data_IF_568210193568
#
_entry.id   IF_568210193568
#
_cell.length_a   1.000
_cell.length_b   1.000
_cell.length_c   1.000
_cell.angle_alpha   90.00
_cell.angle_beta   90.00
_cell.angle_gamma   90.00
#
_symmetry.space_group_name_H-M   'P 1'
#
loop_
_entity.id
_entity.type
_entity.pdbx_description
1 polymer ?
#
# COMPACT_ATOMS: atom_id res chain seq x y z
N UNK A 1 50.74 -74.58 6.52
CA UNK A 1 51.25 -73.15 7.70
C UNK A 1 51.24 -72.09 6.52
N UNK A 2 49.98 -71.86 5.76
CA UNK A 2 50.46 -70.76 4.87
C UNK A 2 49.37 -69.53 4.83
N UNK A 3 48.63 -69.62 5.54
CA UNK A 3 47.53 -68.28 5.87
C UNK A 3 47.41 -67.52 6.90
N UNK A 4 48.09 -67.64 7.88
CA UNK A 4 47.91 -66.70 9.44
C UNK A 4 49.31 -65.64 8.99
N UNK A 5 50.19 -65.64 8.03
CA UNK A 5 51.07 -64.77 7.48
C UNK A 5 50.52 -63.45 6.79
N UNK A 6 49.30 -63.85 6.21
CA UNK A 6 49.22 -62.24 5.27
C UNK A 6 48.12 -61.31 5.46
N UNK A 7 47.14 -61.89 6.74
CA UNK A 7 47.09 -61.02 7.33
C UNK A 7 47.32 -59.55 8.14
N UNK A 8 48.37 -59.88 8.71
CA UNK A 8 49.26 -59.36 9.71
C UNK A 8 50.20 -58.00 8.56
N UNK A 9 50.30 -58.75 6.69
CA UNK A 9 50.97 -57.57 6.53
C UNK A 9 50.10 -56.76 6.15
N UNK A 10 48.72 -56.99 5.45
CA UNK A 10 47.68 -56.20 4.73
C UNK A 10 47.44 -55.04 6.13
N UNK A 11 47.71 -55.38 7.62
CA UNK A 11 47.11 -54.50 8.76
C UNK A 11 48.54 -53.86 8.97
N UNK A 12 49.44 -53.66 7.85
CA UNK A 12 50.65 -53.02 8.44
C UNK A 12 51.05 -52.26 7.03
N UNK A 13 50.09 -52.48 5.96
CA UNK A 13 50.40 -51.72 4.43
C UNK A 13 48.94 -50.36 4.17
N UNK A 14 48.00 -50.40 5.64
CA UNK A 14 47.10 -49.79 5.63
C UNK A 14 47.94 -48.50 6.46
N UNK A 15 47.99 -47.29 5.80
CA UNK A 15 48.33 -46.15 6.27
C UNK A 15 47.38 -45.72 7.83
N UNK A 16 48.27 -45.54 8.83
CA UNK A 16 48.11 -45.40 10.04
C UNK A 16 47.47 -43.80 9.86
N UNK A 17 46.01 -44.26 10.87
CA UNK A 17 44.93 -43.65 11.37
C UNK A 17 45.35 -41.95 11.57
N UNK A 18 45.96 -41.50 10.51
CA UNK A 18 46.34 -40.19 10.52
C UNK A 18 46.27 -39.29 9.42
N UNK A 19 45.83 -38.11 8.83
CA UNK A 19 45.78 -37.59 7.78
C UNK A 19 44.81 -38.35 6.74
N UNK A 20 43.48 -38.49 7.16
CA UNK A 20 42.66 -37.73 6.43
C UNK A 20 42.45 -36.26 6.27
N UNK A 21 42.75 -36.09 4.90
CA UNK A 21 42.55 -34.47 4.67
C UNK A 21 41.48 -34.17 5.00
N UNK A 22 41.47 -33.06 6.09
CA UNK A 22 40.11 -32.40 6.16
C UNK A 22 39.68 -31.51 4.94
N UNK A 23 39.46 -32.60 3.81
CA UNK A 23 38.21 -32.32 3.31
C UNK A 23 37.21 -31.82 3.93
N UNK A 24 37.05 -30.43 4.30
CA UNK A 24 35.89 -29.59 4.63
C UNK A 24 35.22 -29.86 3.18
N UNK A 25 34.58 -30.95 2.95
CA UNK A 25 33.07 -31.19 2.25
C UNK A 25 32.73 -29.51 2.98
N UNK A 26 32.73 -28.83 1.77
CA UNK A 26 31.91 -27.09 1.65
C UNK A 26 30.74 -27.74 2.12
N UNK A 27 30.49 -27.69 3.43
CA UNK A 27 29.14 -27.81 3.70
C UNK A 27 28.05 -26.46 3.55
N UNK A 28 27.85 -26.93 2.11
CA UNK A 28 26.65 -25.90 1.96
C UNK A 28 25.46 -26.24 2.96
N UNK A 29 25.79 -26.15 4.36
CA UNK A 29 24.75 -25.87 4.52
C UNK A 29 23.98 -24.46 4.10
N UNK A 30 23.15 -25.40 3.12
CA UNK A 30 21.84 -24.44 2.60
C UNK A 30 20.99 -24.46 4.05
N UNK A 31 21.31 -22.86 4.64
CA UNK A 31 20.60 -22.03 5.91
C UNK A 31 19.54 -22.86 5.47
N UNK A 32 18.53 -23.80 6.11
CA UNK A 32 17.21 -24.01 6.39
C UNK A 32 16.68 -22.72 6.73
N UNK A 33 16.45 -21.40 5.95
CA UNK A 33 15.72 -20.29 6.26
C UNK A 33 14.44 -20.48 7.21
N UNK A 34 14.94 -20.28 8.52
CA UNK A 34 13.75 -20.51 9.47
C UNK A 34 12.62 -19.21 9.11
N UNK A 35 11.01 -19.50 9.76
CA UNK A 35 10.62 -18.22 9.72
C UNK A 35 11.12 -17.46 10.94
N UNK A 36 12.30 -18.13 12.06
CA UNK A 36 12.52 -16.75 12.99
C UNK A 36 13.84 -16.35 12.49
N UNK A 37 14.49 -16.12 11.69
CA UNK A 37 15.52 -15.90 10.68
C UNK A 37 15.14 -14.65 9.66
N UNK A 38 13.86 -14.65 9.20
CA UNK A 38 12.95 -13.79 8.58
C UNK A 38 12.38 -12.67 9.14
N UNK A 39 11.81 -13.18 10.69
CA UNK A 39 11.20 -12.27 11.59
C UNK A 39 11.49 -10.95 11.74
N UNK A 40 10.70 -10.31 11.90
CA UNK A 40 11.21 -8.84 12.41
C UNK A 40 11.36 -8.68 13.64
N UNK A 41 12.68 -8.24 14.02
CA UNK A 41 13.34 -7.93 15.72
C UNK A 41 13.34 -6.68 16.30
N UNK A 42 13.52 -6.40 17.45
CA UNK A 42 14.27 -5.33 17.85
C UNK A 42 14.63 -4.04 17.45
N UNK A 43 14.21 -2.83 17.47
CA UNK A 43 15.28 -1.74 17.15
C UNK A 43 16.85 -2.11 17.23
N UNK A 44 17.74 -2.09 16.21
CA UNK A 44 19.36 -2.27 15.96
C UNK A 44 19.76 -1.11 16.92
N UNK A 45 20.66 -1.20 17.67
CA UNK A 45 21.05 -0.34 18.16
C UNK A 45 22.55 0.16 17.98
N UNK A 46 23.18 -1.23 17.95
CA UNK A 46 24.15 -1.30 17.27
C UNK A 46 24.84 -1.53 15.57
N UNK A 47 26.06 -0.75 15.18
CA UNK A 47 26.02 -0.85 13.78
C UNK A 47 26.45 -2.26 13.26
N UNK A 48 26.52 -3.37 14.16
CA UNK A 48 26.93 -4.35 13.34
C UNK A 48 25.44 -5.19 13.18
N UNK A 49 24.60 -4.96 14.29
CA UNK A 49 23.19 -5.28 14.37
C UNK A 49 22.60 -4.56 12.92
N UNK A 50 22.82 -3.39 12.82
CA UNK A 50 22.05 -2.82 11.78
C UNK A 50 22.36 -3.17 10.48
N UNK A 51 23.76 -3.66 10.06
CA UNK A 51 24.10 -4.19 8.96
C UNK A 51 24.00 -5.52 8.90
N UNK A 52 23.71 -6.38 9.73
CA UNK A 52 22.85 -8.02 10.07
C UNK A 52 21.71 -7.48 9.49
N UNK A 53 20.69 -6.24 10.05
CA UNK A 53 19.25 -5.89 9.50
C UNK A 53 19.07 -6.05 7.78
N UNK A 54 20.35 -4.69 7.54
CA UNK A 54 19.75 -4.61 6.22
C UNK A 54 20.05 -6.06 5.34
N UNK A 55 20.79 -6.58 5.68
CA UNK A 55 21.48 -8.05 5.03
C UNK A 55 20.09 -8.69 4.84
N UNK A 56 19.21 -8.75 6.30
CA UNK A 56 18.02 -9.50 6.55
C UNK A 56 16.80 -8.98 5.52
N UNK A 57 16.99 -7.69 4.87
CA UNK A 57 15.97 -7.07 4.34
C UNK A 57 16.07 -7.22 2.75
N UNK A 58 17.80 -7.73 2.43
CA UNK A 58 18.02 -7.65 1.20
C UNK A 58 18.20 -6.43 0.70
N UNK A 59 18.61 -5.07 1.58
CA UNK A 59 19.12 -3.97 1.68
C UNK A 59 20.50 -3.10 1.39
N UNK A 60 21.10 -2.67 0.82
CA UNK A 60 21.77 -1.74 0.96
C UNK A 60 22.33 -1.42 2.66
N UNK A 61 23.46 -1.30 3.12
CA UNK A 61 23.85 -0.70 4.82
C UNK A 61 23.25 0.85 4.70
N UNK A 62 23.80 1.74 3.83
CA UNK A 62 24.02 2.81 3.30
C UNK A 62 22.00 3.51 3.36
N UNK A 63 21.68 2.80 2.37
CA UNK A 63 20.01 2.89 2.42
C UNK A 63 19.02 2.46 3.67
N UNK A 64 19.52 1.67 4.27
CA UNK A 64 18.91 1.10 5.41
C UNK A 64 18.73 1.50 6.50
N UNK A 65 17.24 2.24 6.49
CA UNK A 65 16.86 3.10 7.99
C UNK A 65 15.71 2.81 8.68
N UNK A 66 16.12 2.16 10.14
CA UNK A 66 14.75 1.77 11.08
C UNK A 66 13.82 2.77 11.28
N UNK A 67 12.70 2.97 11.74
CA UNK A 67 12.15 3.89 12.32
C UNK A 67 12.70 4.53 13.88
N UNK A 68 12.19 5.66 13.79
CA UNK A 68 12.68 6.31 15.16
C UNK A 68 12.19 5.61 16.30
N UNK A 69 13.39 5.23 17.21
CA UNK A 69 12.67 4.44 18.83
C UNK A 69 12.12 5.11 19.65
N UNK A 70 12.19 6.29 19.42
CA UNK A 70 11.52 7.73 20.11
C UNK A 70 9.80 7.73 19.73
N UNK A 71 9.59 7.40 18.75
CA UNK A 71 8.20 7.59 17.79
C UNK A 71 7.27 6.49 18.17
N UNK A 72 5.78 6.90 18.30
CA UNK A 72 4.89 5.61 18.88
C UNK A 72 4.96 4.95 17.53
N UNK A 73 5.09 5.30 16.59
CA UNK A 73 5.09 4.03 14.99
C UNK A 73 6.14 3.22 15.14
N UNK A 74 6.89 2.72 16.64
CA UNK A 74 7.85 2.44 16.80
C UNK A 74 8.06 0.70 16.24
N UNK A 75 8.59 0.28 14.74
CA UNK A 75 8.23 -0.63 14.33
C UNK A 75 9.66 -2.12 14.40
N UNK A 76 10.34 -1.76 15.37
CA UNK A 76 11.46 -2.77 15.72
C UNK A 76 12.87 -2.62 14.49
N UNK A 77 13.08 -3.21 13.94
CA UNK A 77 13.68 -3.21 12.48
C UNK A 77 13.34 -3.21 11.60
N UNK A 78 12.35 -2.92 11.34
CA UNK A 78 11.35 -3.00 10.06
C UNK A 78 12.18 -1.67 9.67
N UNK A 79 12.35 -1.81 7.84
CA UNK A 79 13.24 -0.97 7.15
C UNK A 79 12.03 0.54 6.87
N UNK A 80 12.04 1.68 7.06
CA UNK A 80 11.54 2.90 6.63
C UNK A 80 11.77 3.07 5.33
N UNK A 81 10.35 2.55 4.71
CA UNK A 81 10.65 2.96 3.22
C UNK A 81 10.19 4.02 2.87
N UNK A 82 10.34 5.03 1.84
CA UNK A 82 9.70 6.08 1.22
C UNK A 82 7.91 5.58 1.11
N UNK A 83 6.88 6.80 1.17
CA UNK A 83 5.56 6.61 1.08
C UNK A 83 5.80 6.48 -0.67
N UNK A 84 5.64 6.02 -1.53
CA UNK A 84 5.73 5.60 -2.86
C UNK A 84 4.24 5.13 -3.18
N UNK A 85 3.40 5.77 -4.00
CA UNK A 85 2.41 4.84 -4.38
C UNK A 85 2.23 4.11 -5.83
N UNK A 86 2.09 2.67 -5.59
CA UNK A 86 2.23 1.84 -6.34
C UNK A 86 2.46 1.90 -7.93
N UNK A 87 1.53 3.58 -8.34
CA UNK A 87 1.14 3.96 -9.81
C UNK A 87 2.72 4.76 -9.97
N UNK A 88 3.43 5.25 -9.59
CA UNK A 88 4.40 6.17 -9.63
C UNK A 88 5.88 4.58 -9.80
N UNK A 89 5.41 3.67 -10.15
CA UNK A 89 6.51 2.82 -9.78
C UNK A 89 6.23 2.33 -12.10
N UNK A 90 7.13 1.96 -12.16
CA UNK A 90 7.64 1.96 -14.19
C UNK A 90 6.58 0.96 -14.39
N UNK A 91 5.66 1.18 -15.49
CA UNK A 91 4.12 0.23 -15.36
C UNK A 91 4.70 -0.91 -16.38
N UNK A 92 6.06 -0.76 -17.53
CA UNK A 92 6.11 -1.60 -18.38
C UNK A 92 7.20 -2.32 -18.07
N UNK A 93 7.71 -2.22 -16.96
CA UNK A 93 8.57 -3.28 -16.47
C UNK A 93 8.01 -4.58 -15.57
N UNK A 94 8.79 -5.61 -16.23
CA UNK A 94 8.29 -7.22 -15.74
C UNK A 94 8.47 -7.02 -14.60
N UNK A 95 7.73 -7.20 -13.98
CA UNK A 95 7.54 -7.68 -12.56
C UNK A 95 6.80 -9.18 -11.77
N UNK A 96 7.87 -9.55 -11.26
CA UNK A 96 7.10 -10.91 -10.24
C UNK A 96 6.09 -11.02 -9.79
N UNK A 97 5.44 -9.68 -9.94
CA UNK A 97 4.40 -9.76 -8.79
C UNK A 97 3.72 -8.30 -9.68
N UNK A 98 2.92 -8.58 -11.16
CA UNK A 98 2.39 -7.32 -11.58
C UNK A 98 1.67 -6.79 -11.06
N UNK A 99 0.44 -7.00 -10.65
CA UNK A 99 -0.57 -6.70 -9.80
C UNK A 99 -0.18 -5.85 -8.91
N UNK A 100 0.85 -5.74 -8.13
CA UNK A 100 1.44 -4.41 -7.34
C UNK A 100 2.58 -4.23 -7.41
N UNK A 101 3.48 -4.33 -8.80
CA UNK A 101 4.51 -3.82 -9.32
C UNK A 101 5.70 -3.75 -8.26
N UNK A 102 5.70 -4.82 -7.53
CA UNK A 102 6.76 -5.30 -6.58
C UNK A 102 7.31 -6.87 -7.55
N UNK A 103 8.70 -6.67 -7.06
CA UNK A 103 9.91 -8.55 -7.27
C UNK A 103 9.76 -8.82 -6.06
N UNK A 104 10.10 -10.20 -6.21
CA UNK A 104 10.56 -10.58 -5.15
C UNK A 104 11.68 -10.43 -4.59
N UNK A 105 11.40 -11.06 -2.68
CA UNK A 105 12.60 -10.57 -2.20
C UNK A 105 12.97 -8.73 -2.10
N UNK A 106 12.20 -7.82 -2.53
CA UNK A 106 12.15 -6.48 -2.07
C UNK A 106 11.16 -6.40 -0.69
N UNK A 107 11.57 -5.81 -0.19
CA UNK A 107 11.21 -5.08 1.06
C UNK A 107 10.00 -4.42 1.11
N UNK A 108 8.62 -4.70 1.87
CA UNK A 108 7.57 -4.03 1.43
C UNK A 108 7.51 -2.96 2.36
N UNK A 109 6.32 -1.75 2.02
CA UNK A 109 6.25 -0.61 2.94
C UNK A 109 5.46 -0.99 3.85
N UNK A 110 5.67 -0.40 5.18
CA UNK A 110 4.80 -0.42 6.55
C UNK A 110 2.99 -0.08 5.69
N UNK A 111 3.15 0.88 5.48
CA UNK A 111 1.72 1.30 5.16
C UNK A 111 1.39 0.55 3.65
N UNK A 112 1.84 -0.93 2.90
CA UNK A 112 1.80 -1.25 1.96
C UNK A 112 0.08 -0.79 1.10
N UNK A 113 -0.52 -1.71 2.15
CA UNK A 113 -2.28 -1.77 1.82
C UNK A 113 -2.78 -0.24 1.81
N UNK A 114 -2.24 0.98 2.49
CA UNK A 114 -2.94 2.41 1.75
C UNK A 114 -2.76 2.63 0.66
N UNK A 115 -1.07 2.29 0.21
CA UNK A 115 -0.61 2.79 -1.30
C UNK A 115 -0.74 1.82 -2.69
N UNK A 116 -1.73 0.75 -2.37
CA UNK A 116 -2.21 -0.03 -3.25
C UNK A 116 -2.98 0.77 -3.86
N UNK A 117 -2.34 0.48 -5.59
CA UNK A 117 -3.30 1.19 -7.05
C UNK A 117 -4.41 1.57 -7.05
N UNK A 118 -5.34 0.79 -6.25
CA UNK A 118 -7.11 0.90 -6.10
C UNK A 118 -6.95 2.17 -5.31
N UNK A 119 -6.35 2.58 -4.47
CA UNK A 119 -6.52 3.48 -2.64
C UNK A 119 -6.08 4.66 -2.80
N UNK A 120 -4.97 5.23 -2.00
CA UNK A 120 -3.96 6.36 -2.42
C UNK A 120 -3.51 6.65 -2.71
N UNK A 121 -3.02 7.36 -4.04
CA UNK A 121 -1.59 7.77 -4.67
C UNK A 121 -1.07 9.51 -4.03
N UNK A 122 0.26 8.82 -2.94
CA UNK A 122 0.87 9.65 -2.35
C UNK A 122 1.43 10.57 -3.13
N UNK A 123 2.03 9.74 -4.48
CA UNK A 123 2.94 10.40 -5.60
C UNK A 123 2.43 10.87 -6.65
N UNK A 124 0.75 11.14 -6.64
CA UNK A 124 0.37 12.14 -7.80
C UNK A 124 0.77 13.42 -7.61
N UNK A 125 1.50 13.69 -9.15
CA UNK A 125 1.49 14.98 -9.26
C UNK A 125 0.35 15.76 -10.36
N UNK A 126 -0.47 16.51 -8.73
CA UNK A 126 -1.50 17.22 -9.42
C UNK A 126 -0.68 18.57 -10.44
N UNK A 127 -1.47 18.85 -11.58
CA UNK A 127 -1.41 19.94 -12.73
C UNK A 127 -1.93 21.19 -12.05
N UNK A 128 -3.01 20.94 -11.04
CA UNK A 128 -3.32 22.45 -9.80
C UNK A 128 -3.31 22.10 -8.72
N UNK A 129 -2.87 22.81 -7.97
CA UNK A 129 -2.54 22.62 -6.29
C UNK A 129 -3.97 22.31 -5.72
N UNK A 130 -3.70 21.84 -4.79
CA UNK A 130 -4.86 21.21 -3.60
C UNK A 130 -5.83 22.65 -3.32
N UNK A 131 -5.59 23.39 -2.78
CA UNK A 131 -5.86 24.43 -2.41
C UNK A 131 -6.57 25.06 -3.54
N UNK A 132 -6.21 25.40 -4.65
CA UNK A 132 -7.00 25.93 -5.71
C UNK A 132 -8.12 25.15 -6.11
N UNK A 133 -8.04 23.76 -6.31
CA UNK A 133 -9.01 22.75 -6.72
C UNK A 133 -10.10 22.94 -5.54
N UNK A 134 -10.21 23.15 -4.51
CA UNK A 134 -10.40 22.94 -3.28
C UNK A 134 -11.77 24.38 -3.19
N UNK A 135 -10.98 25.86 -3.34
CA UNK A 135 -11.65 26.94 -3.68
C UNK A 135 -11.96 27.71 -4.64
N UNK A 136 -12.08 26.39 -6.16
CA UNK A 136 -12.50 26.31 -6.78
C UNK A 136 -13.74 25.53 -6.85
N UNK A 137 -14.19 24.85 -6.54
CA UNK A 137 -14.94 23.61 -5.83
C UNK A 137 -15.71 24.39 -4.73
N UNK A 138 -15.02 24.70 -3.89
CA UNK A 138 -16.57 25.60 -2.11
C UNK A 138 -16.53 27.27 -3.54
N UNK A 139 -16.14 27.85 -4.33
CA UNK A 139 -16.15 28.80 -4.80
C UNK A 139 -18.00 28.78 -6.00
N UNK A 140 -17.50 27.52 -6.77
CA UNK A 140 -18.79 26.95 -7.40
C UNK A 140 -19.92 26.82 -6.13
N UNK A 141 -19.66 25.89 -5.39
CA UNK A 141 -21.24 25.26 -4.47
C UNK A 141 -21.58 26.62 -3.82
N UNK A 142 -20.58 27.71 -3.55
CA UNK A 142 -20.85 28.56 -2.63
C UNK A 142 -21.82 29.47 -3.16
N UNK A 143 -21.05 29.89 -4.73
CA UNK A 143 -22.26 30.54 -5.63
C UNK A 143 -23.24 30.22 -6.11
N UNK A 144 -23.60 28.90 -6.07
CA UNK A 144 -25.31 27.86 -6.44
C UNK A 144 -25.75 28.43 -5.24
N UNK A 145 -25.38 28.15 -4.22
CA UNK A 145 -26.03 28.06 -2.89
C UNK A 145 -26.34 29.60 -2.39
N UNK A 146 -25.75 30.51 -3.05
CA UNK A 146 -25.43 31.99 -2.34
C UNK A 146 -26.54 32.58 -3.77
N UNK A 147 -26.58 32.17 -4.81
CA UNK A 147 -27.53 32.64 -5.71
C UNK A 147 -29.17 32.37 -5.65
N UNK A 148 -29.39 30.64 -5.19
CA UNK A 148 -30.46 30.28 -4.33
C UNK A 148 -30.91 31.04 -3.38
N UNK A 149 -30.15 31.37 -2.42
CA UNK A 149 -30.63 32.39 -1.22
C UNK A 149 -31.25 33.80 -1.68
N UNK A 150 -29.88 34.58 -2.71
CA UNK A 150 -30.66 35.50 -3.35
C UNK A 150 -32.05 35.21 -3.96
N UNK A 151 -32.18 34.34 -4.81
CA UNK A 151 -33.40 34.18 -5.19
C UNK A 151 -34.55 34.28 -4.48
N UNK A 152 -34.49 33.36 -3.39
CA UNK A 152 -35.57 33.05 -2.37
C UNK A 152 -35.82 34.84 -1.79
N UNK A 153 -34.95 35.28 -1.69
CA UNK A 153 -34.38 36.96 -1.11
C UNK A 153 -35.74 37.65 -1.68
N UNK A 154 -35.05 37.91 -3.21
CA UNK A 154 -35.91 38.91 -4.38
C UNK A 154 -37.09 37.84 -4.91
N UNK A 155 -36.95 36.91 -4.81
CA UNK A 155 -38.29 36.12 -5.77
C UNK A 155 -37.74 36.18 -7.44
N UNK A 156 -36.55 36.01 -7.45
CA UNK A 156 -36.06 35.70 -8.99
C UNK A 156 -36.81 34.37 -9.30
N UNK A 157 -37.17 33.66 -8.79
CA UNK A 157 -38.33 32.87 -9.34
C UNK A 157 -38.59 32.54 -11.02
N UNK A 158 -38.44 32.04 -11.91
CA UNK A 158 -40.40 32.35 -12.83
C UNK A 158 -40.90 31.91 -11.98
N UNK A 159 -41.70 33.48 -11.59
CA UNK A 159 -43.01 33.69 -10.98
C UNK A 159 -43.83 32.77 -11.62
N UNK A 160 -44.50 32.40 -11.41
CA UNK A 160 -45.67 31.33 -12.49
C UNK A 160 -46.33 32.46 -12.26
N UNK A 161 -46.83 32.28 -13.65
CA UNK A 161 -48.04 33.56 -14.61
C UNK A 161 -48.79 33.96 -13.16
N UNK A 162 -48.63 35.66 -12.98
CA UNK A 162 -49.53 36.40 -11.67
C UNK A 162 -50.93 36.30 -11.18
N UNK A 163 -51.40 35.60 -12.13
CA UNK A 163 -52.64 34.96 -12.26
C UNK A 163 -52.35 33.13 -11.43
N UNK A 164 -52.15 32.91 -10.36
CA UNK A 164 -52.00 31.31 -9.60
C UNK A 164 -53.78 30.94 -9.75
N UNK A 165 -53.98 30.41 -11.24
CA UNK A 165 -55.18 29.81 -11.02
C UNK A 165 -54.99 28.35 -10.02
N UNK A 166 -55.61 28.49 -9.03
CA UNK A 166 -55.17 27.48 -8.06
C UNK A 166 -55.96 26.10 -8.86
N UNK A 167 -54.96 24.82 -8.74
CA UNK A 167 -55.62 23.98 -9.67
C UNK A 167 -57.71 23.95 -8.89
N UNK A 168 -58.05 23.51 -10.30
CA UNK A 168 -59.89 23.60 -10.20
C UNK A 168 -59.57 22.00 -9.87
N UNK A 169 -59.97 21.75 -8.46
CA UNK A 169 -60.75 20.48 -9.03
C UNK A 169 -62.40 19.96 -8.78
N UNK A 170 -62.92 19.30 -9.33
CA UNK A 170 -64.75 19.11 -9.29
C UNK A 170 -64.61 18.31 -7.81
N UNK A 171 -65.91 19.39 -7.54
CA UNK A 171 -66.31 18.66 -5.71
C UNK A 171 -68.06 18.67 -6.07
N UNK A 172 -67.91 17.42 -5.44
CA UNK A 172 -69.59 17.03 -5.45
C UNK A 172 -70.57 18.45 -4.92
N UNK A 173 -71.42 19.14 -6.08
CA UNK A 173 -72.36 20.31 -5.33
C UNK A 173 -71.70 21.38 -5.90
N UNK A 174 -70.25 21.65 -6.36
CA UNK A 174 -69.91 23.04 -6.70
C UNK A 174 -69.37 23.36 -8.05
N UNK A 175 -70.77 24.22 -8.64
CA UNK A 175 -70.22 24.62 -9.88
C UNK A 175 -69.03 25.39 -10.02
N UNK A 176 -68.38 25.00 -11.28
CA UNK A 176 -66.75 25.70 -11.69
C UNK A 176 -66.91 26.99 -12.44
N UNK A 177 -68.02 26.34 -13.17
CA UNK A 177 -68.30 27.24 -14.58
C UNK A 177 -68.88 28.44 -14.13
N UNK A 178 -68.98 29.88 -14.93
CA UNK A 178 -69.88 30.99 -14.80
C UNK A 178 -70.54 31.07 -16.43
N UNK A 179 -70.72 29.87 -16.84
CA UNK A 179 -71.93 30.15 -18.18
C UNK A 179 -73.31 29.57 -17.66
N UNK A 180 -74.16 30.10 -18.12
CA UNK A 180 -75.22 29.49 -18.25
C UNK A 180 -75.28 28.08 -18.32
N UNK A 181 -76.29 26.88 -18.06
CA UNK A 181 -76.21 25.79 -18.29
C UNK A 181 -77.20 25.76 -20.06
N UNK A 182 -76.90 25.53 -20.94
CA UNK A 182 -77.46 25.47 -22.00
C UNK A 182 -79.12 24.33 -21.99
N UNK A 183 -80.05 25.29 -21.88
CA UNK A 183 -81.01 25.09 -22.48
C UNK A 183 -81.73 23.35 -23.07
#
# INVERSE_FOLDING_TARGET
MAFAGARNFLVKALPAKGAVANFHTGQFCAAVLTNRDWKPGPYPKTEAERRAAAKKYNMIYEDYKPYPENHDDTMGDYPMLPALGLESKNPYAAYDFPAYRRNYGEPIMHDFDMYTRERWNVTERHHVTLIRQLFAFLGVVGAVAGYHALSEYYSFYCELSPVPITKQYPREGVVHYTFEPAD
#
